data_IF_833274672753
#
_entry.id   IF_833274672753
#
_cell.length_a   1.000
_cell.length_b   1.000
_cell.length_c   1.000
_cell.angle_alpha   90.00
_cell.angle_beta   90.00
_cell.angle_gamma   90.00
#
_symmetry.space_group_name_H-M   'P 1'
#
loop_
_entity.id
_entity.type
_entity.pdbx_description
1 polymer ?
#
# COMPACT_ATOMS: atom_id res chain seq x y z
N UNK A 1 -21.88 -10.03 10.48
CA UNK A 1 -21.55 -10.36 11.75
C UNK A 1 -21.15 -8.89 11.55
N UNK A 2 -21.81 -8.10 12.78
CA UNK A 2 -21.60 -6.97 12.74
C UNK A 2 -19.68 -6.48 13.80
N UNK A 3 -18.68 -5.77 12.72
CA UNK A 3 -17.51 -5.66 13.03
C UNK A 3 -17.22 -4.96 14.46
N UNK A 4 -16.63 -4.94 15.13
CA UNK A 4 -16.65 -4.29 16.55
C UNK A 4 -15.73 -2.90 15.79
N UNK A 5 -17.02 -1.87 15.85
CA UNK A 5 -16.16 -0.52 16.49
C UNK A 5 -14.83 0.10 16.96
N UNK A 6 -14.07 0.00 17.19
CA UNK A 6 -13.04 1.03 17.78
C UNK A 6 -12.72 2.50 17.45
N UNK A 7 -12.97 3.36 18.92
CA UNK A 7 -12.50 4.49 18.77
C UNK A 7 -10.81 5.02 18.56
N UNK A 8 -10.47 5.97 17.45
CA UNK A 8 -9.42 6.24 17.33
C UNK A 8 -9.00 8.09 17.48
N UNK A 9 -8.52 8.04 18.40
CA UNK A 9 -8.00 9.47 18.64
C UNK A 9 -6.58 9.65 17.27
N UNK A 10 -6.81 10.93 16.56
CA UNK A 10 -6.31 11.43 15.12
C UNK A 10 -5.86 12.95 15.96
N UNK A 11 -4.78 13.33 15.36
CA UNK A 11 -4.42 14.56 15.72
C UNK A 11 -5.59 15.45 15.10
N UNK A 12 -5.85 16.26 15.46
CA UNK A 12 -6.91 17.61 14.84
C UNK A 12 -6.25 17.94 12.69
N UNK A 13 -4.87 18.16 12.78
CA UNK A 13 -4.17 18.39 11.66
C UNK A 13 -5.13 17.16 10.85
N UNK A 14 -4.83 16.32 11.20
CA UNK A 14 -5.09 14.93 10.07
C UNK A 14 -6.43 14.94 9.79
N UNK A 15 -7.71 15.37 10.33
CA UNK A 15 -9.27 15.23 10.95
C UNK A 15 -9.55 16.39 10.01
N UNK A 16 -9.28 17.46 10.04
CA UNK A 16 -8.95 18.77 8.83
C UNK A 16 -9.04 18.97 7.78
N UNK A 17 -7.80 18.21 7.79
CA UNK A 17 -7.05 17.75 6.21
C UNK A 17 -8.59 16.62 5.47
N UNK A 18 -8.91 15.55 6.10
CA UNK A 18 -9.72 14.87 5.88
C UNK A 18 -11.37 15.39 5.50
N UNK A 19 -11.41 16.15 6.05
CA UNK A 19 -12.84 16.97 6.06
C UNK A 19 -12.53 17.58 5.04
N UNK A 20 -11.52 18.60 4.75
CA UNK A 20 -11.34 19.28 3.04
C UNK A 20 -11.45 18.24 2.05
N UNK A 21 -10.81 17.25 2.09
CA UNK A 21 -10.75 15.94 1.10
C UNK A 21 -11.95 15.16 0.99
N UNK A 22 -13.21 15.23 2.36
CA UNK A 22 -14.62 14.80 1.84
C UNK A 22 -15.33 16.08 1.28
N UNK A 23 -15.16 17.28 1.56
CA UNK A 23 -15.71 18.40 1.15
C UNK A 23 -15.90 18.30 -0.26
N UNK A 24 -15.49 17.96 -1.42
CA UNK A 24 -14.93 18.37 -2.41
C UNK A 24 -15.92 17.44 -2.91
N UNK A 25 -16.41 16.21 -2.54
CA UNK A 25 -16.88 15.24 -2.58
C UNK A 25 -17.81 14.15 -2.00
N UNK A 26 -18.37 14.85 -1.01
CA UNK A 26 -19.27 14.79 -0.15
C UNK A 26 -19.29 13.46 0.42
N UNK A 27 -18.32 13.30 0.91
CA UNK A 27 -17.82 12.43 1.75
C UNK A 27 -17.76 12.94 3.30
N UNK A 28 -18.00 12.28 4.33
CA UNK A 28 -17.54 12.27 5.46
C UNK A 28 -15.72 12.20 5.90
N UNK A 29 -15.33 13.10 6.77
CA UNK A 29 -13.90 12.87 6.56
C UNK A 29 -13.49 11.53 7.46
N UNK A 30 -14.28 10.85 8.23
CA UNK A 30 -14.41 9.20 8.64
C UNK A 30 -14.24 8.70 7.42
N UNK A 31 -14.97 8.51 6.76
CA UNK A 31 -15.13 7.07 5.57
C UNK A 31 -13.50 7.60 4.46
N UNK A 32 -13.29 9.34 4.80
CA UNK A 32 -11.87 9.64 3.74
C UNK A 32 -10.69 8.51 4.77
N UNK A 33 -10.96 9.51 5.61
CA UNK A 33 -9.53 8.67 6.77
C UNK A 33 -9.79 6.80 6.67
N UNK A 34 -11.14 6.63 6.75
CA UNK A 34 -10.86 4.80 6.65
C UNK A 34 -10.79 3.93 5.44
N UNK A 35 -10.86 4.80 4.57
CA UNK A 35 -10.40 4.39 3.42
C UNK A 35 -8.93 4.97 3.25
N UNK A 36 -7.86 5.61 3.58
CA UNK A 36 -6.94 5.90 3.64
C UNK A 36 -6.31 4.43 4.49
N UNK A 37 -6.74 4.38 5.70
CA UNK A 37 -6.12 3.12 5.98
C UNK A 37 -6.36 1.94 5.96
N UNK A 38 -7.56 1.73 5.52
CA UNK A 38 -7.72 0.44 4.42
C UNK A 38 -7.38 0.42 3.31
N UNK A 39 -6.75 1.33 2.27
CA UNK A 39 -5.45 1.18 1.25
C UNK A 39 -3.60 1.04 2.17
N UNK A 40 -3.74 1.85 3.63
CA UNK A 40 -2.37 1.21 4.32
C UNK A 40 -2.50 0.02 5.06
N UNK A 41 -3.62 -0.76 5.59
CA UNK A 41 -3.48 -2.00 6.45
C UNK A 41 -4.60 -3.08 5.76
N UNK A 42 -5.14 -2.56 4.88
CA UNK A 42 -6.02 -3.25 3.86
C UNK A 42 -5.01 -5.05 4.11
N UNK A 43 -5.91 -5.73 3.91
CA UNK A 43 -5.66 -7.13 3.61
C UNK A 43 -5.30 -6.86 1.91
N UNK A 44 -3.89 -6.92 1.53
CA UNK A 44 -3.33 -7.21 0.47
C UNK A 44 -4.49 -8.85 -0.26
N UNK A 45 -5.11 -7.61 -1.37
CA UNK A 45 -5.61 -8.50 -2.60
C UNK A 45 -4.58 -8.58 -3.62
N UNK A 46 -3.16 -7.89 -3.21
CA UNK A 46 -1.99 -7.60 -3.88
C UNK A 46 -1.84 -8.88 -4.77
N UNK A 47 -2.12 -10.10 -4.89
CA UNK A 47 -2.09 -11.21 -5.26
C UNK A 47 -2.06 -11.31 -6.79
N UNK A 48 -3.36 -10.90 -7.28
CA UNK A 48 -4.32 -11.19 -8.49
C UNK A 48 -3.74 -9.77 -9.10
N UNK A 49 -3.51 -8.53 -8.72
CA UNK A 49 -3.69 -7.55 -9.54
C UNK A 49 -2.86 -7.48 -10.62
N UNK A 50 -2.75 -8.30 -11.79
CA UNK A 50 -1.91 -8.00 -12.84
C UNK A 50 -1.40 -6.78 -13.21
N UNK A 51 -0.07 -6.37 -13.95
CA UNK A 51 0.48 -4.97 -13.78
C UNK A 51 -0.43 -4.36 -15.19
N UNK A 52 -0.74 -5.07 -15.97
CA UNK A 52 -1.30 -4.85 -17.33
C UNK A 52 -3.34 -4.39 -17.38
N UNK A 53 -3.82 -4.69 -16.18
CA UNK A 53 -5.26 -4.16 -15.80
C UNK A 53 -4.53 -2.82 -15.31
N UNK A 54 -3.57 -2.14 -14.81
CA UNK A 54 -3.35 -0.78 -14.35
C UNK A 54 -3.64 0.42 -15.46
N UNK A 55 -3.34 -0.23 -17.04
CA UNK A 55 -3.50 0.56 -17.96
C UNK A 55 -5.21 1.09 -17.94
N UNK A 56 -6.05 0.60 -17.47
CA UNK A 56 -7.55 0.94 -17.09
C UNK A 56 -7.93 1.79 -15.89
N UNK A 57 -6.96 2.21 -15.17
CA UNK A 57 -6.89 2.45 -13.84
C UNK A 57 -7.23 4.50 -14.35
N UNK A 58 -8.09 4.46 -13.29
CA UNK A 58 -7.58 6.37 -13.06
C UNK A 58 -6.70 6.85 -12.78
N UNK A 59 -6.59 7.92 -13.08
CA UNK A 59 -5.02 8.91 -12.23
C UNK A 59 -5.22 8.59 -10.74
N UNK A 60 -6.67 8.03 -9.93
CA UNK A 60 -6.56 8.94 -8.68
C UNK A 60 -6.21 7.21 -8.45
N UNK A 61 -6.20 6.49 -8.62
CA UNK A 61 -6.14 4.81 -8.63
C UNK A 61 -4.83 4.46 -8.69
N UNK A 62 -4.32 4.91 -9.89
CA UNK A 62 -2.97 4.93 -10.10
C UNK A 62 -2.08 5.16 -8.82
N UNK A 63 -2.43 6.55 -8.10
CA UNK A 63 -1.93 7.17 -7.41
C UNK A 63 -2.15 6.57 -6.10
N UNK A 64 -3.43 6.26 -5.86
CA UNK A 64 -3.54 4.95 -4.41
C UNK A 64 -2.10 4.15 -4.87
N UNK A 65 -1.73 3.01 -5.82
CA UNK A 65 -1.13 2.12 -5.98
C UNK A 65 0.25 2.44 -5.51
N UNK A 66 0.47 3.94 -6.25
CA UNK A 66 1.99 4.65 -5.64
C UNK A 66 2.25 4.90 -4.38
N UNK A 67 0.93 5.38 -4.14
CA UNK A 67 0.71 5.42 -2.51
C UNK A 67 0.55 4.61 -1.24
N UNK A 68 0.03 3.76 -1.69
CA UNK A 68 0.42 2.37 -1.17
C UNK A 68 1.62 2.23 -0.84
N UNK A 69 1.80 2.39 0.85
CA UNK A 69 2.90 2.24 1.22
C UNK A 69 3.02 0.61 1.26
N UNK A 70 4.34 0.42 0.80
CA UNK A 70 5.45 -0.92 0.56
C UNK A 70 5.28 -1.10 2.64
N UNK A 71 3.78 -1.08 2.74
CA UNK A 71 3.63 -1.40 3.78
C UNK A 71 4.50 -2.78 3.98
N UNK A 72 5.24 -3.04 4.98
CA UNK A 72 6.52 -3.93 4.92
C UNK A 72 5.87 -4.57 6.59
N UNK A 73 4.98 -4.89 6.71
CA UNK A 73 3.66 -5.78 7.91
C UNK A 73 4.79 -7.17 7.69
N UNK A 74 5.50 -7.59 6.58
CA UNK A 74 6.33 -8.75 6.60
C UNK A 74 8.02 -8.66 6.96
N UNK A 75 8.52 -7.13 7.15
CA UNK A 75 9.96 -6.44 6.83
C UNK A 75 10.14 -7.46 8.49
N UNK A 76 9.46 -7.39 9.35
CA UNK A 76 9.97 -8.35 10.59
C UNK A 76 10.51 -9.81 10.39
N UNK A 77 9.56 -10.44 9.57
CA UNK A 77 9.70 -11.71 10.06
C UNK A 77 10.11 -11.93 8.29
N UNK A 78 10.40 -11.30 7.22
CA UNK A 78 11.36 -11.14 6.87
C UNK A 78 12.70 -11.15 7.16
N UNK A 79 13.45 -10.19 8.11
CA UNK A 79 14.17 -10.17 8.83
C UNK A 79 14.66 -11.59 9.81
N UNK A 80 13.62 -11.55 10.10
CA UNK A 80 13.85 -12.92 10.89
C UNK A 80 14.41 -14.18 10.54
N UNK A 81 13.57 -14.04 9.17
CA UNK A 81 13.68 -15.90 8.01
C UNK A 81 15.30 -15.79 7.80
N UNK A 82 15.42 -14.11 7.03
CA UNK A 82 16.70 -14.08 6.84
C UNK A 82 17.83 -14.42 7.77
N UNK A 83 18.05 -14.27 9.28
CA UNK A 83 19.38 -14.30 10.27
C UNK A 83 18.72 -15.57 10.61
N UNK A 84 17.67 -16.47 10.66
CA UNK A 84 17.50 -17.99 10.85
C UNK A 84 18.48 -18.73 9.43
N UNK A 85 18.29 -17.82 8.65
CA UNK A 85 19.16 -18.67 7.14
C UNK A 85 20.41 -18.50 7.56
N UNK A 86 20.92 -16.85 7.97
CA UNK A 86 22.26 -16.72 8.04
C UNK A 86 23.06 -17.78 9.42
N UNK A 87 21.98 -18.76 10.09
CA UNK A 87 22.59 -18.84 11.06
C UNK A 87 22.42 -20.37 10.95
N UNK A 88 22.10 -20.94 9.05
CA UNK A 88 21.42 -22.30 9.57
C UNK A 88 20.83 -23.15 9.86
N UNK A 89 19.41 -22.28 10.49
CA UNK A 89 18.69 -22.64 11.15
C UNK A 89 17.14 -22.61 10.68
N UNK A 90 16.67 -22.53 9.03
CA UNK A 90 16.00 -22.02 8.19
C UNK A 90 15.66 -23.68 7.88
N UNK A 91 13.89 -23.45 8.27
CA UNK A 91 13.47 -25.40 7.77
C UNK A 91 12.92 -24.74 6.30
N UNK A 92 12.26 -25.76 5.46
CA UNK A 92 11.72 -25.97 4.76
C UNK A 92 10.88 -25.08 3.96
N UNK A 93 9.88 -25.22 5.14
CA UNK A 93 8.72 -24.45 5.48
C UNK A 93 9.01 -22.94 5.14
N UNK A 94 9.88 -22.83 5.73
CA UNK A 94 10.45 -21.07 6.17
C UNK A 94 11.05 -20.47 5.18
N UNK A 95 11.86 -21.30 4.51
CA UNK A 95 12.79 -21.25 3.09
C UNK A 95 11.19 -20.78 2.41
N UNK A 96 10.65 -21.63 1.79
CA UNK A 96 8.87 -21.46 1.06
C UNK A 96 8.20 -19.94 1.78
N UNK A 97 7.95 -19.79 2.69
CA UNK A 97 7.89 -18.83 3.37
C UNK A 97 8.49 -17.63 3.14
N UNK A 98 9.91 -17.36 3.36
CA UNK A 98 10.78 -16.42 2.64
C UNK A 98 11.07 -15.98 1.02
N UNK A 99 10.33 -17.04 0.36
CA UNK A 99 10.36 -17.28 -1.30
C UNK A 99 9.02 -16.28 -1.57
N UNK A 100 8.08 -16.54 -1.29
CA UNK A 100 6.51 -15.80 -0.71
C UNK A 100 6.65 -14.29 -0.51
N UNK A 101 7.65 -13.98 0.51
CA UNK A 101 7.44 -13.05 1.28
C UNK A 101 8.22 -12.13 -0.22
N UNK A 102 9.51 -12.76 -0.66
CA UNK A 102 10.02 -11.51 -1.63
C UNK A 102 9.30 -11.47 -2.92
N UNK A 103 8.41 -12.49 -3.36
CA UNK A 103 7.98 -12.31 -4.86
C UNK A 103 6.64 -11.31 -4.03
N UNK A 104 6.61 -11.55 -3.13
CA UNK A 104 4.99 -10.47 -3.14
C UNK A 104 5.58 -9.01 -3.04
N UNK A 105 6.68 -8.61 -2.44
CA UNK A 105 7.49 -7.47 -2.66
C UNK A 105 8.00 -7.01 -3.65
N UNK A 106 8.60 -8.06 -4.33
CA UNK A 106 9.15 -7.93 -6.22
C UNK A 106 7.89 -7.62 -6.81
N UNK A 107 6.50 -7.95 -6.76
CA UNK A 107 5.01 -7.77 -7.22
C UNK A 107 4.97 -6.53 -6.73
N UNK A 108 4.95 -5.98 -5.06
CA UNK A 108 4.71 -4.74 -5.62
C UNK A 108 5.53 -3.72 -6.08
N UNK A 109 6.84 -3.73 -5.95
CA UNK A 109 7.73 -2.98 -6.72
C UNK A 109 7.02 -3.08 -7.89
N UNK A 110 6.85 -4.05 -9.20
CA UNK A 110 6.60 -4.21 -9.93
C UNK A 110 4.76 -2.96 -10.70
N UNK A 111 4.30 -3.09 -9.72
CA UNK A 111 3.29 -2.64 -9.87
C UNK A 111 2.88 -1.05 -9.51
N UNK A 112 3.73 -0.54 -8.53
CA UNK A 112 3.96 0.35 -8.55
C UNK A 112 4.95 1.36 -9.37
N UNK A 113 5.91 0.47 -10.30
CA UNK A 113 6.75 0.65 -11.16
C UNK A 113 5.80 1.49 -12.33
N UNK A 114 5.17 0.21 -12.76
CA UNK A 114 4.24 0.83 -13.60
C UNK A 114 2.74 1.33 -13.47
N UNK A 115 2.14 1.72 -12.21
CA UNK A 115 1.82 3.08 -12.13
C UNK A 115 2.19 4.20 -12.22
N UNK A 116 3.57 4.27 -11.71
CA UNK A 116 4.18 5.54 -12.04
C UNK A 116 4.41 6.17 -13.53
N UNK A 117 4.76 4.83 -14.14
CA UNK A 117 5.22 4.48 -15.86
C UNK A 117 3.59 5.31 -16.48
N UNK A 118 2.28 4.79 -16.18
CA UNK A 118 1.46 5.06 -16.71
C UNK A 118 0.86 6.47 -16.18
N UNK A 119 0.95 7.06 -14.80
CA UNK A 119 0.98 8.97 -14.50
C UNK A 119 1.86 9.33 -15.31
N UNK A 120 3.40 8.95 -15.44
CA UNK A 120 3.75 9.98 -16.55
C UNK A 120 3.52 9.54 -18.01
N UNK A 121 3.42 8.95 -18.23
CA UNK A 121 2.43 8.45 -19.97
C UNK A 121 0.89 9.88 -20.28
N UNK A 122 0.65 10.07 -18.70
CA UNK A 122 -0.69 10.73 -18.91
C UNK A 122 -0.40 11.92 -18.53
N UNK A 123 1.07 13.18 -18.13
CA UNK A 123 1.55 14.12 -18.28
C UNK A 123 1.83 14.64 -17.11
N UNK A 124 1.76 13.41 -16.03
CA UNK A 124 2.22 13.86 -14.34
C UNK A 124 3.57 13.63 -13.83
N UNK A 125 3.76 14.92 -13.21
CA UNK A 125 5.27 14.97 -12.63
C UNK A 125 5.56 14.15 -11.14
N UNK A 126 6.29 12.81 -11.78
CA UNK A 126 6.42 11.52 -11.43
C UNK A 126 7.86 12.45 -9.83
N UNK A 127 8.14 13.14 -10.56
CA UNK A 127 9.27 13.92 -9.37
C UNK A 127 8.69 14.21 -8.37
N UNK A 128 7.85 15.22 -8.47
CA UNK A 128 7.12 15.67 -7.49
C UNK A 128 5.91 14.88 -6.74
N UNK A 129 5.28 13.81 -7.27
CA UNK A 129 4.62 12.97 -6.96
C UNK A 129 5.11 11.84 -5.55
N UNK A 130 6.58 11.60 -6.50
CA UNK A 130 7.51 10.79 -5.20
C UNK A 130 8.20 11.60 -4.37
N UNK A 131 8.28 13.34 -4.12
CA UNK A 131 8.45 14.04 -2.89
C UNK A 131 6.91 13.76 -1.57
N UNK A 132 5.65 13.29 -1.93
CA UNK A 132 4.85 14.00 -1.20
C UNK A 132 4.53 12.27 -0.85
N UNK A 133 5.52 11.57 -1.16
CA UNK A 133 5.03 9.81 -0.29
C UNK A 133 5.98 10.00 0.27
N UNK A 134 7.15 10.41 0.71
CA UNK A 134 8.65 10.07 1.29
C UNK A 134 7.67 11.21 3.16
#
# INVERSE_FOLDING_TARGET
>A
MEEPTRELKVPAAIFERAEAIGSDSGRSAESVIVDGLSLLFGELTDMELEPEALEDFADEQLLAVVHQRLAWPHDSRLRELMQLGQLGQVTKEEIVEMEDLVARFDHQVLLRSEALLQLKRRGHDIHNLLKLGA
#
